data_IF_373222879301
#
_entry.id   IF_373222879301
#
_cell.length_a   1.000
_cell.length_b   1.000
_cell.length_c   1.000
_cell.angle_alpha   90.00
_cell.angle_beta   90.00
_cell.angle_gamma   90.00
#
_symmetry.space_group_name_H-M   'P 1'
#
loop_
_entity.id
_entity.type
_entity.pdbx_description
1 polymer ?
#
# COMPACT_ATOMS: atom_id res chain seq x y z
N UNK A 1 -15.79 -22.77 -38.02
CA UNK A 1 -16.02 -22.15 -37.11
C UNK A 1 -16.71 -20.84 -36.87
N UNK A 2 -17.93 -20.99 -36.34
CA UNK A 2 -18.98 -19.72 -36.61
C UNK A 2 -18.86 -18.35 -35.86
N UNK A 3 -18.90 -17.72 -36.61
CA UNK A 3 -18.00 -16.43 -36.21
C UNK A 3 -18.72 -15.43 -34.62
N UNK A 4 -20.25 -15.49 -34.96
CA UNK A 4 -20.72 -15.56 -33.52
C UNK A 4 -20.49 -16.03 -32.47
N UNK A 5 -19.93 -17.16 -31.95
CA UNK A 5 -19.20 -18.26 -30.82
C UNK A 5 -17.89 -17.57 -30.92
N UNK A 6 -16.95 -17.84 -31.97
CA UNK A 6 -15.78 -16.69 -31.95
C UNK A 6 -16.17 -15.38 -30.65
N UNK A 7 -16.84 -14.68 -31.29
CA UNK A 7 -16.97 -13.03 -31.10
C UNK A 7 -17.20 -13.64 -29.43
N UNK A 8 -18.44 -14.41 -29.37
CA UNK A 8 -19.06 -14.50 -27.42
C UNK A 8 -17.78 -14.86 -26.51
N UNK A 9 -16.46 -15.85 -27.44
CA UNK A 9 -15.96 -16.34 -26.44
C UNK A 9 -14.36 -15.32 -26.18
N UNK A 10 -14.48 -14.54 -27.27
CA UNK A 10 -13.71 -14.12 -27.38
C UNK A 10 -13.82 -12.28 -26.44
N UNK A 11 -15.34 -12.25 -26.40
CA UNK A 11 -15.77 -11.13 -25.00
C UNK A 11 -15.78 -11.68 -23.86
N UNK A 12 -15.81 -12.82 -23.51
CA UNK A 12 -16.70 -13.08 -22.08
C UNK A 12 -14.43 -13.97 -21.65
N UNK A 13 -13.78 -13.63 -22.64
CA UNK A 13 -11.96 -13.26 -22.16
C UNK A 13 -11.87 -12.64 -21.87
N UNK A 14 -12.31 -11.35 -22.42
CA UNK A 14 -11.64 -9.97 -21.95
C UNK A 14 -12.37 -9.44 -21.12
N UNK A 15 -13.43 -9.89 -20.45
CA UNK A 15 -14.58 -9.69 -18.37
C UNK A 15 -13.72 -10.93 -17.98
N UNK A 16 -13.33 -12.04 -18.18
CA UNK A 16 -12.58 -12.27 -17.32
C UNK A 16 -11.50 -12.03 -17.16
N UNK A 17 -10.69 -11.63 -18.19
CA UNK A 17 -8.94 -10.98 -18.18
C UNK A 17 -9.12 -9.48 -17.34
N UNK A 18 -10.20 -8.24 -17.51
CA UNK A 18 -10.50 -7.27 -17.00
C UNK A 18 -11.02 -7.60 -15.46
N UNK A 19 -11.42 -8.45 -15.09
CA UNK A 19 -11.88 -8.95 -13.97
C UNK A 19 -10.43 -9.18 -13.21
N UNK A 20 -10.26 -10.27 -13.30
CA UNK A 20 -8.28 -10.46 -13.02
C UNK A 20 -7.69 -9.40 -12.47
N UNK A 21 -7.56 -8.48 -13.22
CA UNK A 21 -6.54 -7.49 -13.07
C UNK A 21 -7.38 -6.53 -12.10
N UNK A 22 -8.43 -6.40 -12.22
CA UNK A 22 -9.15 -5.62 -10.88
C UNK A 22 -8.90 -6.70 -9.45
N UNK A 23 -9.31 -7.82 -9.21
CA UNK A 23 -9.11 -8.14 -8.05
C UNK A 23 -7.15 -8.26 -7.19
N UNK A 24 -6.73 -8.68 -8.38
CA UNK A 24 -4.93 -8.42 -8.47
C UNK A 24 -4.52 -7.18 -7.83
N UNK A 25 -5.04 -5.90 -8.53
CA UNK A 25 -4.45 -4.83 -8.26
C UNK A 25 -5.29 -4.87 -6.58
N UNK A 26 -6.16 -4.64 -6.29
CA UNK A 26 -7.24 -4.93 -4.82
C UNK A 26 -5.91 -5.48 -3.96
N UNK A 27 -5.69 -6.87 -4.25
CA UNK A 27 -4.88 -7.14 -3.58
C UNK A 27 -3.60 -6.50 -3.33
N UNK A 28 -2.81 -6.26 -4.64
CA UNK A 28 -1.19 -5.24 -4.33
C UNK A 28 -1.67 -4.25 -3.61
N UNK A 29 -2.83 -4.07 -3.30
CA UNK A 29 -3.17 -2.35 -2.78
C UNK A 29 -2.92 -3.04 -1.16
N UNK A 30 -3.89 -3.72 -1.09
CA UNK A 30 -4.05 -4.16 0.38
C UNK A 30 -2.89 -4.88 0.89
N UNK A 31 -1.59 -5.76 0.56
CA UNK A 31 -0.60 -5.87 1.17
C UNK A 31 0.18 -5.18 1.25
N UNK A 32 0.28 -4.06 0.33
CA UNK A 32 1.38 -2.49 0.73
C UNK A 32 1.00 -2.15 1.73
N UNK A 33 -0.50 -1.57 2.08
CA UNK A 33 -0.73 -1.18 3.25
C UNK A 33 -0.35 -1.94 4.65
N UNK A 34 -0.62 -3.23 5.03
CA UNK A 34 -0.23 -4.25 5.69
C UNK A 34 1.16 -3.75 5.65
N UNK A 35 2.07 -3.62 4.77
CA UNK A 35 3.28 -3.70 4.96
C UNK A 35 3.78 -2.08 5.31
N UNK A 36 2.93 -1.20 5.04
CA UNK A 36 3.25 0.27 5.20
C UNK A 36 2.89 0.65 6.89
N UNK A 37 1.53 -0.05 7.49
CA UNK A 37 1.61 -0.62 8.75
C UNK A 37 2.84 -1.06 9.56
N UNK A 38 2.88 -2.37 8.75
CA UNK A 38 4.05 -2.73 9.81
C UNK A 38 5.58 -2.09 9.95
N UNK A 39 5.87 -0.86 8.93
CA UNK A 39 6.94 -0.39 8.65
C UNK A 39 6.69 0.97 10.03
N UNK A 40 5.65 1.06 9.88
CA UNK A 40 4.88 2.53 10.70
C UNK A 40 5.54 2.29 12.23
N UNK A 41 4.58 0.72 12.57
CA UNK A 41 4.98 0.59 14.35
C UNK A 41 6.17 0.10 14.34
N UNK A 42 7.40 -0.19 13.46
CA UNK A 42 8.96 -0.81 13.74
C UNK A 42 9.42 -0.16 13.80
N UNK A 43 9.02 1.57 12.99
CA UNK A 43 10.09 2.78 13.07
C UNK A 43 10.09 3.39 14.35
N UNK A 44 8.31 3.42 14.53
CA UNK A 44 7.85 4.48 15.90
C UNK A 44 8.17 3.61 17.15
N UNK A 45 8.42 2.09 17.44
CA UNK A 45 9.12 1.48 18.52
C UNK A 45 10.07 1.67 18.07
N UNK A 46 10.90 1.71 17.32
CA UNK A 46 12.65 1.52 17.37
C UNK A 46 13.19 3.02 17.79
N UNK A 47 12.11 4.30 17.66
CA UNK A 47 12.45 5.69 17.74
C UNK A 47 12.39 5.84 19.92
N UNK A 48 13.66 6.14 20.42
CA UNK A 48 14.01 6.56 21.48
C UNK A 48 13.07 7.78 22.44
N UNK A 49 12.54 8.28 21.28
CA UNK A 49 11.66 9.69 21.71
C UNK A 49 10.43 9.38 21.90
N UNK A 50 9.80 8.36 21.19
CA UNK A 50 8.45 8.21 21.14
C UNK A 50 8.10 7.31 22.64
N UNK A 51 6.84 7.47 23.21
CA UNK A 51 6.26 7.11 24.55
C UNK A 51 5.25 5.78 23.95
N UNK A 52 4.42 6.45 22.91
CA UNK A 52 3.06 5.68 22.45
C UNK A 52 3.39 6.37 20.96
N UNK A 53 2.30 5.39 19.93
CA UNK A 53 2.07 5.54 19.06
C UNK A 53 1.23 4.86 18.17
N UNK A 54 0.47 5.06 17.07
CA UNK A 54 -0.51 4.26 16.35
C UNK A 54 -0.67 4.64 15.16
N UNK A 55 -1.49 3.66 14.17
CA UNK A 55 -1.67 4.21 12.63
C UNK A 55 -2.61 4.36 12.34
N UNK A 56 -3.54 4.82 13.57
CA UNK A 56 -5.14 5.41 13.01
C UNK A 56 -5.38 7.39 13.40
N UNK A 57 -4.14 7.94 12.65
CA UNK A 57 -4.47 9.06 12.49
C UNK A 57 -5.83 9.85 12.18
N UNK A 58 -5.94 10.80 12.23
CA UNK A 58 -7.49 11.46 12.02
C UNK A 58 -7.25 12.59 10.42
N UNK A 59 -5.78 12.83 10.72
CA UNK A 59 -5.26 14.17 9.55
C UNK A 59 -5.12 13.90 8.19
N UNK A 60 -5.09 12.56 7.60
CA UNK A 60 -5.05 11.96 6.55
C UNK A 60 -5.98 11.04 6.28
N UNK A 61 -6.81 10.62 5.50
CA UNK A 61 -7.20 8.88 5.14
C UNK A 61 -5.97 8.13 4.66
N UNK A 62 -6.09 7.08 5.32
CA UNK A 62 -5.36 5.73 4.29
C UNK A 62 -5.75 5.50 2.42
N UNK A 63 -4.86 5.90 1.89
CA UNK A 63 -5.00 5.34 0.67
C UNK A 63 -3.68 5.00 -0.10
N UNK A 64 -3.87 3.30 -1.03
CA UNK A 64 -3.22 2.76 -1.65
C UNK A 64 -3.42 3.02 -3.46
N UNK A 65 -2.42 2.89 -3.55
CA UNK A 65 -2.66 3.67 -5.76
C UNK A 65 -1.78 2.45 -6.10
N UNK A 66 -2.07 1.95 -7.29
CA UNK A 66 -0.99 0.94 -8.28
C UNK A 66 -0.56 2.21 -9.23
N UNK A 67 0.38 2.59 -9.25
CA UNK A 67 0.92 3.30 -9.96
C UNK A 67 1.71 2.80 -11.26
N UNK A 68 2.24 1.45 -11.19
CA UNK A 68 3.08 0.56 -12.16
C UNK A 68 2.67 -0.86 -12.35
N UNK A 69 2.87 -1.87 -13.40
CA UNK A 69 2.68 -2.59 -13.42
C UNK A 69 3.79 -2.98 -14.25
N UNK A 70 4.44 -4.69 -13.77
CA UNK A 70 5.32 -5.08 -14.90
C UNK A 70 5.40 -6.61 -14.38
N UNK A 71 6.49 -7.10 -14.89
CA UNK A 71 6.22 -8.56 -14.59
C UNK A 71 7.05 -8.37 -13.33
N UNK A 72 8.08 -8.11 -12.65
CA UNK A 72 8.18 -7.78 -11.32
C UNK A 72 7.00 -7.46 -10.12
N UNK A 73 5.71 -7.24 -10.80
CA UNK A 73 4.32 -7.15 -10.14
C UNK A 73 4.04 -5.74 -10.23
N UNK A 74 3.67 -5.22 -8.81
CA UNK A 74 2.75 -4.01 -8.79
C UNK A 74 3.46 -2.89 -8.04
N UNK A 75 3.88 -2.12 -8.77
CA UNK A 75 4.24 -0.66 -8.37
C UNK A 75 3.00 0.28 -7.38
N UNK A 76 2.75 0.06 -6.08
CA UNK A 76 2.27 0.27 -5.43
C UNK A 76 2.37 1.69 -4.28
N UNK A 77 1.85 3.40 -4.60
CA UNK A 77 2.04 4.63 -3.66
C UNK A 77 1.00 4.00 -2.80
N UNK A 78 1.53 3.96 -1.18
CA UNK A 78 0.95 3.98 -0.18
C UNK A 78 1.01 5.47 0.65
N UNK A 79 -0.54 6.26 1.28
CA UNK A 79 -0.12 6.67 1.84
C UNK A 79 -1.16 6.58 3.01
N UNK A 80 -0.39 7.11 4.06
CA UNK A 80 -0.83 6.11 5.89
C UNK A 80 -0.91 6.87 6.66
N UNK A 81 -1.92 7.42 7.66
CA UNK A 81 -2.00 8.36 8.91
C UNK A 81 -1.32 7.66 10.08
N UNK A 82 -0.70 7.77 10.56
CA UNK A 82 0.08 7.88 11.95
C UNK A 82 0.46 8.62 12.90
N UNK A 83 0.09 8.47 14.10
CA UNK A 83 0.30 9.29 15.37
C UNK A 83 1.72 8.42 15.96
N UNK A 84 2.26 9.81 17.36
CA UNK A 84 3.36 9.11 18.17
C UNK A 84 2.79 10.61 19.30
N UNK A 85 3.55 9.89 20.19
CA UNK A 85 3.33 10.95 21.29
C UNK A 85 5.37 10.85 21.88
N UNK A 86 5.60 11.56 22.29
CA UNK A 86 6.78 12.11 23.19
C UNK A 86 6.43 12.57 24.54
N UNK A 87 7.63 12.53 25.21
CA UNK A 87 7.68 13.17 26.79
C UNK A 87 7.45 14.44 26.90
N UNK A 88 7.21 15.35 25.46
CA UNK A 88 6.70 16.48 25.47
C UNK A 88 5.79 16.80 24.43
N UNK A 89 5.50 16.33 23.68
CA UNK A 89 4.22 16.32 22.25
C UNK A 89 3.48 15.22 22.21
N UNK A 90 2.52 15.24 21.59
CA UNK A 90 1.87 14.76 20.75
C UNK A 90 1.72 15.23 18.75
N UNK A 91 1.83 14.20 18.15
CA UNK A 91 1.78 14.26 16.76
C UNK A 91 1.02 13.49 15.98
N UNK A 92 0.09 14.21 15.10
CA UNK A 92 -0.47 13.44 14.43
C UNK A 92 -0.08 13.84 12.59
N UNK A 93 0.33 12.73 11.90
CA UNK A 93 1.18 12.33 10.59
C UNK A 93 0.60 11.46 9.33
N UNK A 94 1.44 12.07 8.78
CA UNK A 94 0.53 10.87 7.12
C UNK A 94 1.90 10.45 6.90
N UNK A 95 2.35 9.51 6.29
CA UNK A 95 3.49 8.58 5.79
C UNK A 95 2.83 8.69 4.41
N UNK A 96 4.31 8.95 3.20
CA UNK A 96 3.97 8.31 2.33
C UNK A 96 5.12 7.71 1.64
N UNK A 97 4.91 6.56 1.33
CA UNK A 97 6.05 5.33 0.58
C UNK A 97 5.34 4.59 -0.44
N UNK A 98 6.40 3.87 -0.82
CA UNK A 98 6.62 3.22 -2.47
C UNK A 98 7.08 1.65 -2.49
N UNK A 99 5.98 0.85 -2.40
CA UNK A 99 5.98 -0.37 -2.54
C UNK A 99 5.89 -1.35 -3.59
N UNK A 100 6.85 -2.37 -4.37
CA UNK A 100 6.68 -3.39 -5.16
C UNK A 100 6.35 -4.38 -4.54
N UNK A 101 5.19 -4.91 -5.16
CA UNK A 101 4.18 -6.42 -4.23
C UNK A 101 4.36 -7.15 -5.50
N UNK A 102 5.07 -8.36 -5.29
CA UNK A 102 5.40 -9.40 -6.22
C UNK A 102 4.27 -10.43 -5.98
N UNK A 103 4.14 -11.55 -6.39
CA UNK A 103 3.23 -12.67 -5.96
C UNK A 103 3.51 -13.01 -4.86
N UNK A 104 5.10 -13.22 -4.59
CA UNK A 104 5.00 -13.88 -2.95
C UNK A 104 5.90 -12.72 -1.73
N UNK A 105 6.13 -11.69 -2.36
CA UNK A 105 6.80 -10.42 -1.21
C UNK A 105 6.26 -9.03 -2.05
N UNK A 106 6.44 -8.42 -0.92
CA UNK A 106 6.12 -6.92 -0.46
C UNK A 106 7.58 -6.40 -0.36
N UNK A 107 7.77 -5.74 -1.14
CA UNK A 107 9.40 -5.02 -1.07
C UNK A 107 9.01 -3.28 -0.70
N UNK A 108 9.65 -2.45 0.02
CA UNK A 108 9.58 -0.98 0.62
C UNK A 108 10.45 -0.72 -0.64
N UNK A 109 10.27 0.36 -1.19
CA UNK A 109 11.53 1.12 -2.54
C UNK A 109 11.94 2.12 -2.23
N UNK A 110 10.95 2.96 -1.33
CA UNK A 110 11.58 4.57 -0.64
C UNK A 110 10.01 5.16 -0.23
N UNK A 111 10.18 6.16 0.50
CA UNK A 111 9.24 7.39 1.19
C UNK A 111 9.57 7.71 2.40
N UNK A 112 9.08 8.75 2.58
CA UNK A 112 9.28 9.67 3.80
C UNK A 112 10.01 8.80 4.92
N UNK A 113 10.71 9.47 5.97
CA UNK A 113 11.20 9.57 7.35
C UNK A 113 9.80 9.11 8.31
N UNK A 114 9.57 8.36 9.23
CA UNK A 114 8.53 8.15 9.95
C UNK A 114 9.08 8.79 11.34
N UNK A 115 8.43 9.27 12.28
CA UNK A 115 8.66 9.89 13.42
C UNK A 115 9.71 10.95 13.39
N UNK A 116 9.46 11.55 14.96
CA UNK A 116 10.66 12.44 15.23
C UNK A 116 11.94 12.21 15.03
N UNK A 117 12.34 13.34 14.46
CA UNK A 117 14.25 13.47 14.40
C UNK A 117 14.48 13.97 16.40
N UNK A 118 15.28 13.20 16.87
CA UNK A 118 16.06 12.85 18.10
C UNK A 118 17.40 12.97 17.81
#
# INVERSE_FOLDING_TARGET
MDRRAAFSLLLVLLVVAAGTVFVLDREAQRRAIAAEETRLQTELAASECVTTYGTSATVSDESASVVGRSLDGWTVRVSHPYWYSTNRSHADASSESVYVVGVESVRYVGGESVGPTC
#
